data_IF_988024429278
#
_entry.id   IF_988024429278
#
_cell.length_a   1.000
_cell.length_b   1.000
_cell.length_c   1.000
_cell.angle_alpha   90.00
_cell.angle_beta   90.00
_cell.angle_gamma   90.00
#
_symmetry.space_group_name_H-M   'P 1'
#
loop_
_entity.id
_entity.type
_entity.pdbx_description
1 polymer ?
#
# COMPACT_ATOMS: atom_id res chain seq x y z
N UNK A 1 -10.59 -8.23 5.37
CA UNK A 1 -10.18 -9.50 6.64
C UNK A 1 -9.95 -8.77 8.04
N UNK A 2 -9.31 -8.14 8.06
CA UNK A 2 -9.14 -7.50 9.82
C UNK A 2 -10.31 -6.67 9.98
N UNK A 3 -10.91 -5.82 9.05
CA UNK A 3 -12.08 -5.08 9.57
C UNK A 3 -13.22 -6.31 9.74
N UNK A 4 -13.65 -7.16 9.40
CA UNK A 4 -14.85 -8.14 9.56
C UNK A 4 -14.31 -8.96 10.73
N UNK A 5 -12.91 -9.10 10.91
CA UNK A 5 -12.42 -9.81 12.22
C UNK A 5 -12.99 -9.14 13.45
N UNK A 6 -12.86 -7.64 13.23
CA UNK A 6 -13.04 -6.44 14.41
C UNK A 6 -14.66 -6.82 14.76
N UNK A 7 -15.08 -6.60 13.93
CA UNK A 7 -16.84 -6.80 13.35
C UNK A 7 -17.40 -7.76 14.14
N UNK A 8 -16.67 -9.13 14.29
CA UNK A 8 -17.25 -10.69 15.11
C UNK A 8 -16.54 -9.90 16.48
N UNK A 9 -15.94 -9.27 16.72
CA UNK A 9 -15.73 -9.23 18.23
C UNK A 9 -16.44 -8.09 18.82
N UNK A 10 -17.06 -7.04 18.32
CA UNK A 10 -17.86 -6.14 18.62
C UNK A 10 -17.43 -4.55 18.51
N UNK A 11 -16.24 -4.54 17.65
CA UNK A 11 -15.23 -3.44 17.21
C UNK A 11 -15.20 -2.84 15.70
N UNK A 12 -15.56 -1.36 15.51
CA UNK A 12 -15.42 -0.45 14.63
C UNK A 12 -13.78 -1.11 14.12
N UNK A 13 -13.28 -0.75 12.59
CA UNK A 13 -12.03 -0.28 11.94
C UNK A 13 -11.15 0.52 12.89
N UNK A 14 -11.60 1.71 12.94
CA UNK A 14 -11.38 2.85 14.01
C UNK A 14 -10.59 2.44 15.08
N UNK A 15 -11.20 1.37 15.98
CA UNK A 15 -10.77 0.79 17.25
C UNK A 15 -9.83 -0.09 17.36
N UNK A 16 -9.18 -1.07 15.96
CA UNK A 16 -8.44 -1.81 15.84
C UNK A 16 -6.93 -1.78 16.38
N UNK A 17 -7.16 -0.53 15.69
CA UNK A 17 -5.24 -0.05 16.74
C UNK A 17 -5.62 -0.27 18.44
N UNK A 18 -6.18 0.52 18.85
CA UNK A 18 -6.01 1.09 20.61
C UNK A 18 -6.14 -0.72 20.76
N UNK A 19 -7.06 -1.08 20.10
CA UNK A 19 -7.53 -2.95 20.64
C UNK A 19 -6.02 -3.50 20.54
N UNK A 20 -5.35 -3.98 19.61
CA UNK A 20 -4.44 -4.73 19.18
C UNK A 20 -2.83 -3.92 20.35
N UNK A 21 -2.56 -2.82 20.64
CA UNK A 21 -2.02 -2.34 21.48
C UNK A 21 -2.09 -2.61 23.05
N UNK A 22 -3.35 -3.19 23.36
CA UNK A 22 -3.63 -3.81 24.52
C UNK A 22 -3.54 -5.31 24.58
N UNK A 23 -3.07 -6.17 23.53
CA UNK A 23 -2.75 -7.70 23.18
C UNK A 23 -1.51 -8.07 24.33
N UNK A 24 -1.54 -8.94 24.26
CA UNK A 24 -0.39 -9.68 25.29
C UNK A 24 0.44 -10.67 24.67
N UNK A 25 -0.30 -11.17 24.16
CA UNK A 25 0.46 -12.63 23.16
C UNK A 25 -0.80 -12.52 21.60
N UNK A 26 0.27 -12.97 20.75
CA UNK A 26 -0.74 -13.40 19.76
C UNK A 26 -1.11 -14.48 19.52
N UNK A 27 -2.72 -14.89 19.43
CA UNK A 27 -3.30 -16.09 19.22
C UNK A 27 -2.65 -17.08 17.71
N UNK A 28 -2.40 -18.18 17.76
CA UNK A 28 -2.01 -18.73 16.33
C UNK A 28 -4.06 -18.55 15.69
N UNK A 29 -3.31 -18.07 14.43
CA UNK A 29 -4.69 -17.83 13.46
C UNK A 29 -4.02 -18.56 12.25
N UNK A 30 -5.14 -19.61 11.42
CA UNK A 30 -4.40 -19.57 9.97
C UNK A 30 -4.06 -18.42 9.32
N UNK A 31 -3.35 -18.60 8.48
CA UNK A 31 -2.99 -18.22 7.29
C UNK A 31 -3.33 -18.37 5.75
N UNK A 32 -3.97 -20.07 5.89
CA UNK A 32 -4.16 -20.10 4.22
C UNK A 32 -5.59 -19.78 3.61
N UNK A 33 -6.94 -19.85 4.46
CA UNK A 33 -7.66 -19.36 3.91
C UNK A 33 -8.29 -18.77 4.90
N UNK A 34 -9.05 -17.28 4.38
CA UNK A 34 -10.14 -16.14 4.83
C UNK A 34 -10.93 -17.19 5.70
N UNK A 35 -11.74 -17.91 5.18
CA UNK A 35 -13.07 -18.41 5.73
C UNK A 35 -12.40 -19.29 6.77
N UNK A 36 -11.26 -20.26 6.93
CA UNK A 36 -11.01 -20.67 8.45
C UNK A 36 -10.17 -19.85 9.10
N UNK A 37 -9.43 -19.00 8.80
CA UNK A 37 -9.05 -18.08 9.80
C UNK A 37 -10.54 -17.26 10.28
N UNK A 38 -11.78 -16.92 9.95
CA UNK A 38 -13.02 -16.54 10.36
C UNK A 38 -13.76 -17.81 11.49
N UNK A 39 -13.35 -18.52 11.12
CA UNK A 39 -13.75 -20.00 11.42
C UNK A 39 -12.89 -19.77 13.27
N UNK A 40 -11.85 -19.63 13.36
CA UNK A 40 -10.88 -19.78 14.43
C UNK A 40 -11.27 -18.58 15.23
N UNK A 41 -11.35 -17.29 14.42
CA UNK A 41 -11.68 -16.19 15.30
C UNK A 41 -12.73 -16.85 16.67
N UNK A 42 -14.11 -17.30 15.78
CA UNK A 42 -14.88 -17.03 16.54
C UNK A 42 -14.83 -18.01 17.47
N UNK A 43 -14.29 -19.48 17.19
CA UNK A 43 -13.86 -20.35 18.02
C UNK A 43 -13.04 -19.89 19.82
N UNK A 44 -12.19 -18.43 19.17
CA UNK A 44 -11.29 -18.06 20.31
C UNK A 44 -12.19 -17.02 20.83
N UNK A 45 -13.33 -16.33 20.09
CA UNK A 45 -14.09 -16.01 21.01
C UNK A 45 -14.81 -16.77 22.17
N UNK A 46 -15.17 -17.63 21.92
CA UNK A 46 -16.41 -18.99 21.90
C UNK A 46 -15.58 -19.39 23.69
N UNK A 47 -14.21 -19.05 23.41
CA UNK A 47 -12.99 -20.16 24.13
C UNK A 47 -13.01 -18.73 25.40
N UNK A 48 -13.13 -17.76 25.10
CA UNK A 48 -12.83 -16.29 26.20
C UNK A 48 -11.49 -16.10 25.83
N UNK A 49 -10.97 -16.28 24.51
CA UNK A 49 -9.85 -15.38 24.24
C UNK A 49 -9.89 -13.92 24.21
N UNK A 50 -8.75 -13.08 25.01
CA UNK A 50 -8.91 -11.73 24.47
C UNK A 50 -8.91 -11.20 23.53
N UNK A 51 -9.74 -9.81 22.89
CA UNK A 51 -10.13 -10.07 21.90
C UNK A 51 -9.09 -9.04 21.17
N UNK A 52 -8.30 -8.34 22.24
CA UNK A 52 -6.88 -8.14 21.32
C UNK A 52 -6.08 -9.02 21.09
N UNK A 53 -5.80 -10.13 21.89
CA UNK A 53 -4.81 -11.00 21.19
C UNK A 53 -5.58 -11.70 20.02
N UNK A 54 -6.60 -12.00 20.01
CA UNK A 54 -7.18 -12.76 18.43
C UNK A 54 -6.71 -11.31 17.48
N UNK A 55 -6.90 -10.50 17.56
CA UNK A 55 -6.45 -9.43 16.97
C UNK A 55 -5.21 -9.22 16.37
N UNK A 56 -4.14 -9.46 17.40
CA UNK A 56 -2.61 -10.11 17.12
C UNK A 56 -2.65 -10.55 16.09
N UNK A 57 -2.87 -11.73 16.67
CA UNK A 57 -2.92 -13.28 15.37
C UNK A 57 -3.30 -12.77 14.47
N UNK A 58 -4.52 -12.06 14.13
CA UNK A 58 -5.11 -12.57 12.75
C UNK A 58 -3.96 -11.00 11.92
N UNK A 59 -3.51 -10.16 12.78
CA UNK A 59 -2.30 -9.46 11.43
C UNK A 59 -1.19 -10.44 11.31
N UNK A 60 -0.07 -10.84 12.52
CA UNK A 60 0.46 -11.87 12.66
C UNK A 60 0.10 -13.32 11.32
N UNK A 61 -0.85 -13.30 10.99
CA UNK A 61 -1.21 -14.79 9.82
C UNK A 61 -1.45 -13.20 9.15
N UNK A 62 -1.91 -12.57 8.79
CA UNK A 62 -1.61 -11.89 7.56
C UNK A 62 -0.59 -10.99 7.05
N UNK A 63 0.59 -10.82 7.67
CA UNK A 63 1.88 -10.19 7.27
C UNK A 63 2.51 -11.33 6.85
N UNK A 64 2.35 -12.93 7.96
CA UNK A 64 3.19 -13.72 7.38
C UNK A 64 2.63 -14.32 5.74
N UNK A 65 1.55 -14.10 5.41
CA UNK A 65 0.91 -14.82 4.20
C UNK A 65 1.55 -13.24 3.09
N UNK A 66 1.49 -12.12 3.68
CA UNK A 66 2.23 -11.17 2.34
C UNK A 66 4.05 -10.91 2.54
N UNK A 67 4.53 -11.42 3.54
CA UNK A 67 5.80 -11.71 3.52
C UNK A 67 6.61 -12.75 2.66
N UNK A 68 5.82 -13.96 3.08
CA UNK A 68 6.11 -15.06 2.40
C UNK A 68 5.73 -15.05 0.78
N UNK A 69 4.91 -14.33 0.05
CA UNK A 69 4.61 -14.16 -1.43
C UNK A 69 6.14 -12.71 -1.74
N UNK A 70 6.70 -12.07 -0.77
CA UNK A 70 7.48 -10.97 -0.96
C UNK A 70 8.64 -12.06 -1.27
N UNK A 71 8.73 -12.84 -0.15
CA UNK A 71 10.00 -14.32 -0.25
C UNK A 71 9.94 -14.48 -2.17
N UNK A 72 8.82 -14.85 -2.14
CA UNK A 72 8.68 -15.86 -4.20
C UNK A 72 9.17 -14.33 -5.03
N UNK A 73 8.60 -13.27 -4.37
CA UNK A 73 9.37 -12.51 -5.23
C UNK A 73 10.30 -12.07 -5.77
N UNK A 74 11.39 -12.85 -4.80
CA UNK A 74 12.75 -12.23 -4.83
C UNK A 74 12.94 -10.53 -4.24
N UNK A 75 12.11 -10.73 -3.01
CA UNK A 75 12.50 -9.03 -2.57
C UNK A 75 13.78 -9.08 -2.53
N UNK A 76 13.95 -7.40 -2.50
CA UNK A 76 15.45 -6.92 -2.38
C UNK A 76 15.03 -5.45 -1.20
N UNK A 77 15.78 -5.89 -0.30
CA UNK A 77 15.74 -4.09 0.81
C UNK A 77 16.56 -3.16 -0.35
N UNK A 78 16.07 -1.91 -0.45
CA UNK A 78 14.83 -1.56 1.43
C UNK A 78 13.48 -1.31 0.74
N UNK A 79 12.54 -1.54 1.80
CA UNK A 79 11.31 -1.48 1.82
C UNK A 79 10.74 -0.26 2.56
N UNK A 80 9.76 0.08 1.37
CA UNK A 80 8.65 1.28 2.35
C UNK A 80 7.28 0.37 2.26
N UNK A 81 6.69 0.83 3.18
CA UNK A 81 5.60 -0.08 3.81
C UNK A 81 4.17 1.37 3.13
N UNK A 82 3.54 1.07 2.38
CA UNK A 82 2.49 1.80 2.34
C UNK A 82 1.17 1.79 2.01
N UNK A 83 0.02 2.32 2.19
CA UNK A 83 -1.79 2.49 2.66
C UNK A 83 -1.70 2.13 3.85
N UNK A 84 -3.04 2.60 4.02
CA UNK A 84 -4.12 2.89 5.01
C UNK A 84 -3.79 1.76 6.33
N UNK A 85 -3.60 0.48 6.36
CA UNK A 85 -3.26 -0.26 7.07
C UNK A 85 -2.02 -0.40 7.91
N UNK A 86 -1.39 0.74 7.37
CA UNK A 86 0.12 0.75 7.92
C UNK A 86 -0.04 2.14 8.93
N UNK A 87 -1.17 2.45 9.40
CA UNK A 87 -1.47 3.50 10.47
C UNK A 87 -1.83 2.32 11.41
N UNK A 88 -1.87 1.32 11.51
CA UNK A 88 -1.82 0.68 12.71
C UNK A 88 -0.10 0.10 13.44
N UNK A 89 0.19 1.00 14.21
CA UNK A 89 1.67 0.73 14.81
C UNK A 89 2.26 -0.78 15.08
N UNK A 90 0.98 -1.78 15.45
CA UNK A 90 1.39 -3.24 15.59
C UNK A 90 1.65 -3.17 14.51
N UNK A 91 0.95 -3.04 13.24
CA UNK A 91 1.34 -3.65 11.89
C UNK A 91 2.63 -3.42 11.37
N UNK A 92 2.99 -2.41 11.56
CA UNK A 92 4.82 -1.68 10.94
C UNK A 92 4.94 -2.65 11.78
N UNK A 93 5.14 -3.24 13.27
CA UNK A 93 5.92 -3.34 14.57
C UNK A 93 5.89 -5.28 13.77
N UNK A 94 4.94 -6.16 13.51
CA UNK A 94 4.92 -7.38 12.71
C UNK A 94 5.11 -7.62 11.49
N UNK A 95 5.47 -6.44 10.80
CA UNK A 95 5.66 -6.55 9.41
C UNK A 95 7.73 -6.48 9.49
N UNK A 96 7.90 -5.50 10.53
CA UNK A 96 9.64 -5.67 10.84
C UNK A 96 10.11 -7.02 11.20
N UNK A 97 8.97 -7.54 12.26
CA UNK A 97 9.42 -8.48 12.78
C UNK A 97 9.87 -9.75 12.25
N UNK A 98 9.01 -9.70 11.21
CA UNK A 98 8.85 -10.86 10.20
C UNK A 98 9.74 -10.90 9.81
N UNK A 99 9.93 -9.42 8.61
CA UNK A 99 10.76 -9.19 7.48
C UNK A 99 12.26 -9.31 7.94
N UNK A 100 12.37 -9.08 8.89
CA UNK A 100 14.08 -9.11 9.65
C UNK A 100 14.92 -7.79 9.38
N UNK A 101 14.34 -6.56 8.75
CA UNK A 101 14.77 -5.73 8.17
C UNK A 101 14.11 -4.46 8.37
N UNK A 102 14.83 -3.02 8.64
CA UNK A 102 14.52 -2.03 8.76
C UNK A 102 13.66 -1.94 7.39
N UNK A 103 12.29 -1.31 7.49
CA UNK A 103 11.21 -0.66 6.67
C UNK A 103 10.87 0.68 6.98
N UNK A 104 10.72 1.94 5.84
CA UNK A 104 10.15 3.05 5.81
C UNK A 104 8.89 2.83 5.47
N UNK A 105 7.94 3.72 6.79
CA UNK A 105 6.93 4.21 6.73
C UNK A 105 6.73 5.03 6.10
N UNK A 106 6.05 6.20 5.60
CA UNK A 106 5.93 7.63 5.70
C UNK A 106 4.90 8.34 6.46
N UNK A 107 5.29 9.30 6.83
CA UNK A 107 4.46 9.61 8.45
C UNK A 107 3.33 10.35 8.05
N UNK A 108 2.57 10.01 9.59
CA UNK A 108 1.14 10.89 9.70
C UNK A 108 -0.08 9.89 8.11
N UNK A 109 -0.73 10.85 7.62
CA UNK A 109 -0.94 10.46 6.53
C UNK A 109 -0.93 10.09 5.03
N UNK A 110 0.45 10.65 5.32
CA UNK A 110 1.11 10.14 3.68
C UNK A 110 1.26 8.63 3.61
N UNK A 111 1.44 7.62 4.56
CA UNK A 111 1.62 6.40 4.71
C UNK A 111 0.10 5.66 3.67
N UNK A 112 -1.46 6.68 4.04
CA UNK A 112 -2.36 6.44 3.18
C UNK A 112 -2.12 6.86 1.69
N UNK A 113 -1.88 8.31 1.43
CA UNK A 113 -2.18 8.82 0.47
C UNK A 113 -0.99 8.90 -0.39
N UNK A 114 0.45 8.28 -0.15
CA UNK A 114 1.38 8.14 -1.29
C UNK A 114 1.43 7.81 -2.52
N UNK A 115 0.56 6.75 -2.67
CA UNK A 115 0.13 5.96 -3.93
C UNK A 115 -0.63 7.27 -5.24
N UNK A 116 -2.03 7.88 -3.95
CA UNK A 116 -2.32 8.99 -4.65
C UNK A 116 -1.73 10.64 -5.12
N UNK A 117 -0.30 10.66 -4.68
CA UNK A 117 0.04 11.34 -4.49
C UNK A 117 1.21 11.06 -5.58
N UNK A 118 2.06 10.03 -5.67
CA UNK A 118 2.48 9.72 -6.78
C UNK A 118 1.84 9.78 -8.04
N UNK A 119 0.71 8.93 -8.03
CA UNK A 119 -0.28 9.18 -9.49
C UNK A 119 -0.69 10.45 -9.81
N UNK A 120 -0.71 11.50 -8.90
CA UNK A 120 -0.93 13.03 -9.55
C UNK A 120 -0.03 13.55 -9.54
N UNK A 121 1.52 13.13 -9.38
CA UNK A 121 2.91 13.50 -10.18
C UNK A 121 3.14 13.08 -11.27
N UNK A 122 2.73 11.79 -11.22
CA UNK A 122 2.81 11.18 -12.98
C UNK A 122 1.58 11.67 -13.77
N UNK A 123 0.74 12.11 -13.26
CA UNK A 123 -0.21 12.92 -14.38
C UNK A 123 0.30 14.36 -14.45
N UNK A 124 0.48 14.86 -13.75
CA UNK A 124 1.02 16.02 -14.17
C UNK A 124 2.07 16.03 -15.15
N UNK A 125 3.01 15.56 -14.46
CA UNK A 125 4.58 15.08 -15.54
C UNK A 125 4.03 14.30 -17.16
N UNK A 126 3.47 14.07 -17.34
CA UNK A 126 2.13 13.62 -18.39
C UNK A 126 1.77 14.80 -19.47
N UNK A 127 1.12 15.45 -18.67
CA UNK A 127 0.67 16.55 -19.18
C UNK A 127 1.27 17.97 -19.88
N UNK A 128 2.51 18.30 -19.03
CA UNK A 128 3.72 18.70 -19.06
C UNK A 128 4.68 18.31 -20.43
N UNK A 129 4.89 17.13 -20.61
CA UNK A 129 5.41 16.64 -21.98
C UNK A 129 4.24 16.74 -23.01
N UNK A 130 2.90 16.55 -22.52
CA UNK A 130 2.40 16.61 -24.02
C UNK A 130 2.39 18.15 -24.39
N UNK A 131 2.33 18.69 -23.29
CA UNK A 131 2.21 20.66 -23.59
C UNK A 131 3.31 21.11 -24.68
N UNK A 132 4.75 20.09 -24.11
CA UNK A 132 5.77 20.52 -24.66
C UNK A 132 6.07 19.91 -26.34
N UNK A 133 5.59 19.09 -26.54
CA UNK A 133 5.38 18.39 -27.51
C UNK A 133 4.74 18.86 -28.62
N UNK A 134 3.62 19.41 -27.86
CA UNK A 134 2.85 20.06 -28.95
C UNK A 134 3.34 21.56 -29.27
N UNK A 135 3.65 22.33 -28.51
CA UNK A 135 4.06 23.38 -28.81
C UNK A 135 5.67 23.09 -29.86
N UNK A 136 6.51 22.30 -29.74
CA UNK A 136 7.15 21.93 -30.63
C UNK A 136 6.63 21.24 -31.27
N UNK A 137 5.62 20.91 -31.79
CA UNK A 137 4.96 20.43 -33.42
C UNK A 137 4.73 21.96 -33.84
N UNK A 138 3.98 22.51 -33.35
CA UNK A 138 3.36 23.82 -33.78
C UNK A 138 4.90 25.01 -34.23
N UNK A 139 5.89 25.03 -33.51
CA UNK A 139 7.47 25.77 -34.21
C UNK A 139 7.48 25.07 -35.24
N UNK A 140 7.74 23.80 -35.61
CA UNK A 140 7.94 22.90 -37.09
C UNK A 140 7.10 23.68 -37.92
N UNK A 141 5.39 24.02 -37.71
CA UNK A 141 4.50 24.31 -38.52
C UNK A 141 4.61 25.85 -38.89
N UNK A 142 5.40 26.90 -38.44
CA UNK A 142 5.20 27.84 -38.50
C UNK A 142 6.52 28.40 -39.14
N UNK A 143 7.81 27.43 -39.10
CA UNK A 143 8.96 27.74 -40.38
C UNK A 143 8.43 28.14 -41.62
N UNK A 144 8.77 29.21 -42.39
CA UNK A 144 8.23 29.55 -43.93
C UNK A 144 8.92 29.02 -44.88
N UNK A 145 8.36 28.24 -45.17
CA UNK A 145 9.06 27.35 -46.66
C UNK A 145 10.03 28.68 -47.42
N UNK A 146 11.22 27.95 -47.61
CA UNK A 146 12.19 28.73 -48.74
C UNK A 146 11.22 28.99 -49.88
N UNK A 147 11.63 30.25 -50.11
CA UNK A 147 10.47 30.84 -51.27
C UNK A 147 11.73 30.64 -52.30
N UNK A 148 11.74 29.41 -53.36
CA UNK A 148 12.20 29.42 -54.29
C UNK A 148 12.58 30.49 -55.37
N UNK A 149 13.19 31.68 -55.14
CA UNK A 149 13.23 32.54 -56.16
C UNK A 149 14.02 32.10 -57.32
N UNK A 150 13.37 31.77 -58.50
CA UNK A 150 13.55 31.31 -59.79
C UNK A 150 13.76 32.90 -60.54
N UNK A 151 15.27 32.27 -60.84
CA UNK A 151 16.41 33.06 -61.52
C UNK A 151 15.28 33.61 -62.74
N UNK A 152 14.92 35.05 -62.92
CA UNK A 152 14.64 35.28 -64.76
C UNK A 152 15.97 35.65 -64.89
N UNK A 153 16.52 35.06 -66.09
CA UNK A 153 17.76 35.44 -66.88
C UNK A 153 17.69 35.21 -68.43
N UNK A 154 17.16 35.88 -69.23
CA UNK A 154 17.86 36.45 -70.15
C UNK A 154 17.84 35.17 -71.83
#
# INVERSE_FOLDING_TARGET
>A
FLEKTARYMGYSTIEIGPLVNTSKNAVPISGVCAVFAESEVINQLSEGTPPADIMHGAIVSLVGRSVQLMKRAQMEPEFTLLGGIMRFEKMVTVVREQLGEQVNVPEGDLVQFTSALGAALLGQSRLQRLAEAAAAGNAVATSPTPQNQAAAGA
#
